data_IF_235757474453
#
_entry.id   IF_235757474453
#
_cell.length_a   1.000
_cell.length_b   1.000
_cell.length_c   1.000
_cell.angle_alpha   90.00
_cell.angle_beta   90.00
_cell.angle_gamma   90.00
#
_symmetry.space_group_name_H-M   'P 1'
#
loop_
_entity.id
_entity.type
_entity.pdbx_description
1 polymer ?
#
# COMPACT_ATOMS: atom_id res chain seq x y z
N UNK A 1 -1.28 -8.98 -24.52
CA UNK A 1 -0.32 -9.26 -24.90
C UNK A 1 0.35 -7.93 -24.98
N UNK A 2 1.60 -7.92 -25.07
CA UNK A 2 3.03 -6.97 -25.06
C UNK A 2 3.52 -6.74 -26.16
N UNK A 3 4.08 -6.02 -26.23
CA UNK A 3 4.77 -5.57 -27.80
C UNK A 3 5.89 -6.58 -28.55
N UNK A 4 5.15 -7.23 -29.74
CA UNK A 4 5.93 -8.69 -30.39
C UNK A 4 7.07 -7.80 -30.91
N UNK A 5 7.52 -6.90 -31.54
CA UNK A 5 8.94 -6.23 -32.38
C UNK A 5 9.35 -5.34 -31.99
N UNK A 6 9.45 -4.64 -30.29
CA UNK A 6 10.14 -3.87 -30.09
C UNK A 6 10.41 -3.99 -28.40
N UNK A 7 11.50 -3.90 -27.43
CA UNK A 7 11.83 -4.17 -26.37
C UNK A 7 11.32 -2.72 -25.76
N UNK A 8 10.81 -3.13 -24.08
CA UNK A 8 9.88 -1.98 -23.65
C UNK A 8 11.35 -1.85 -22.43
N UNK A 9 11.87 -0.66 -22.46
CA UNK A 9 12.70 -0.81 -21.09
C UNK A 9 12.18 0.61 -20.26
N UNK A 10 11.99 -0.14 -18.56
CA UNK A 10 11.73 0.91 -17.79
C UNK A 10 13.01 1.23 -16.39
N UNK A 11 13.26 2.36 -16.10
CA UNK A 11 14.15 1.95 -14.78
C UNK A 11 13.24 3.15 -13.65
N UNK A 12 12.26 1.98 -13.14
CA UNK A 12 11.00 2.68 -11.84
C UNK A 12 12.19 2.95 -10.65
N UNK A 13 11.85 4.28 -10.23
CA UNK A 13 12.46 4.32 -8.95
C UNK A 13 11.10 4.68 -8.22
N UNK A 14 10.92 3.72 -6.84
CA UNK A 14 10.13 4.11 -5.72
C UNK A 14 10.38 4.27 -4.24
N UNK A 15 10.53 5.55 -3.38
CA UNK A 15 10.38 6.10 -2.54
C UNK A 15 9.48 5.85 -1.87
N UNK A 16 9.73 4.92 -0.77
CA UNK A 16 8.52 4.48 0.40
C UNK A 16 8.82 4.58 1.81
N UNK A 17 8.58 5.08 2.66
CA UNK A 17 8.38 5.12 4.16
C UNK A 17 9.41 4.15 4.80
N UNK A 18 10.36 4.31 6.05
CA UNK A 18 10.70 3.47 6.68
C UNK A 18 9.80 2.26 7.07
N UNK A 19 10.30 1.37 7.20
CA UNK A 19 9.81 0.10 7.53
C UNK A 19 8.79 -0.18 8.79
N UNK A 20 9.98 0.79 9.94
CA UNK A 20 9.40 0.86 11.62
C UNK A 20 7.67 2.26 11.17
N UNK A 21 7.92 2.99 10.18
CA UNK A 21 6.91 4.09 9.86
C UNK A 21 5.65 4.00 10.62
N UNK A 22 4.85 4.57 10.83
CA UNK A 22 3.30 4.61 11.00
C UNK A 22 2.80 5.35 10.19
N UNK A 23 1.81 5.23 9.39
CA UNK A 23 1.10 5.69 8.53
C UNK A 23 -0.08 5.69 8.88
N UNK A 24 -0.45 7.14 9.18
CA UNK A 24 -2.16 7.77 9.16
C UNK A 24 -2.47 8.52 8.56
N UNK A 25 -3.98 9.23 8.22
CA UNK A 25 -3.76 10.20 7.70
C UNK A 25 -3.04 11.66 7.85
N UNK A 26 -2.35 12.58 7.33
CA UNK A 26 -2.55 14.19 7.96
C UNK A 26 -3.11 14.85 8.85
N UNK A 27 -2.74 14.85 10.20
CA UNK A 27 -3.73 15.85 10.95
C UNK A 27 -4.21 17.03 10.25
N UNK A 28 -2.99 17.53 10.06
CA UNK A 28 -2.95 18.96 8.84
C UNK A 28 -4.69 19.15 7.66
N UNK A 29 -5.09 17.84 7.56
CA UNK A 29 -5.46 17.95 6.34
C UNK A 29 -6.93 17.25 6.64
N UNK A 30 -7.45 17.17 7.78
CA UNK A 30 -7.93 15.80 8.41
C UNK A 30 -8.97 17.14 9.74
N UNK A 31 -10.90 17.05 9.53
CA UNK A 31 -11.19 18.27 10.41
C UNK A 31 -12.93 17.82 10.05
N UNK A 32 -13.66 18.30 10.99
CA UNK A 32 -14.70 17.75 11.18
C UNK A 32 -15.74 17.70 9.55
N UNK A 33 -15.35 18.20 8.51
CA UNK A 33 -16.09 17.99 7.50
C UNK A 33 -15.16 16.98 6.57
N UNK A 34 -14.16 17.06 6.93
CA UNK A 34 -13.05 15.93 6.28
C UNK A 34 -12.41 14.76 7.39
N UNK A 35 -12.95 14.06 7.40
CA UNK A 35 -12.53 12.74 8.84
C UNK A 35 -11.83 11.89 8.41
N UNK A 36 -10.72 11.60 8.98
CA UNK A 36 -9.82 10.72 8.35
C UNK A 36 -10.64 9.33 8.12
N UNK A 37 -9.98 9.27 6.96
CA UNK A 37 -10.36 7.62 5.90
C UNK A 37 -10.19 6.27 6.51
N UNK A 38 -9.05 6.55 7.50
CA UNK A 38 -8.13 5.96 7.52
C UNK A 38 -7.45 5.28 9.27
N UNK A 39 -7.15 4.00 9.68
CA UNK A 39 -7.07 3.99 11.24
C UNK A 39 -5.36 4.15 10.57
N UNK A 40 -4.27 4.03 11.78
CA UNK A 40 -3.08 4.13 11.89
C UNK A 40 -2.59 2.70 11.60
N UNK A 41 -1.58 2.59 10.83
CA UNK A 41 -0.77 1.45 10.80
C UNK A 41 0.63 1.14 10.21
N UNK A 42 1.50 0.30 10.31
CA UNK A 42 2.76 0.03 10.47
C UNK A 42 3.07 -0.05 8.98
N UNK A 43 3.49 0.63 8.13
CA UNK A 43 3.82 0.18 7.07
C UNK A 43 4.87 -1.00 6.84
N UNK A 44 5.60 -1.29 7.42
CA UNK A 44 6.51 -2.81 6.83
C UNK A 44 5.84 -3.66 7.14
N UNK A 45 4.69 -3.89 7.84
CA UNK A 45 3.83 -5.13 8.07
C UNK A 45 3.34 -5.17 6.87
N UNK A 46 2.78 -4.10 6.32
CA UNK A 46 1.75 -4.10 5.36
C UNK A 46 2.38 -4.38 4.29
N UNK A 47 3.61 -3.54 3.69
CA UNK A 47 4.65 -3.88 2.32
C UNK A 47 4.48 -5.15 2.24
N UNK A 48 5.37 -5.84 3.63
CA UNK A 48 5.62 -7.00 3.53
C UNK A 48 4.52 -8.13 3.32
N UNK A 49 3.60 -8.24 3.77
CA UNK A 49 2.52 -9.00 3.68
C UNK A 49 2.18 -8.52 1.72
N UNK A 50 1.98 -7.77 1.54
CA UNK A 50 1.67 -7.33 0.14
C UNK A 50 2.62 -7.83 -0.74
N UNK A 51 4.04 -7.75 -0.50
CA UNK A 51 5.16 -8.64 -1.17
C UNK A 51 5.11 -9.93 -1.41
N UNK A 52 4.90 -10.47 -0.36
CA UNK A 52 4.07 -12.27 0.01
C UNK A 52 3.11 -12.42 -0.63
N UNK A 53 2.32 -11.71 -0.50
CA UNK A 53 0.67 -12.49 -1.47
C UNK A 53 1.09 -12.09 -2.92
N UNK A 54 1.98 -11.27 -3.55
CA UNK A 54 2.07 -11.07 -4.99
C UNK A 54 2.20 -12.45 -5.85
N UNK A 55 0.50 -12.68 -6.85
CA UNK A 55 0.80 -13.60 -7.81
C UNK A 55 1.06 -15.11 -6.80
N UNK A 56 0.75 -15.24 -5.44
CA UNK A 56 0.34 -16.60 -4.85
C UNK A 56 -0.63 -16.41 -3.96
N UNK A 57 -1.20 -17.78 -3.66
CA UNK A 57 -2.50 -17.83 -2.81
C UNK A 57 -2.00 -18.42 -1.58
N UNK A 58 -2.47 -17.32 -0.78
CA UNK A 58 -2.58 -17.83 0.71
C UNK A 58 -3.77 -18.13 1.73
N UNK A 59 -3.48 -19.51 2.16
CA UNK A 59 -4.44 -19.80 3.06
C UNK A 59 -5.20 -18.21 3.80
N UNK A 60 -4.47 -17.83 3.92
CA UNK A 60 -5.13 -15.82 5.06
C UNK A 60 -5.56 -15.06 3.47
N UNK A 61 -6.56 -14.26 4.16
CA UNK A 61 -6.69 -13.14 3.73
C UNK A 61 -5.61 -12.41 3.19
N UNK A 62 -5.52 -12.02 1.34
CA UNK A 62 -4.52 -10.90 1.67
C UNK A 62 -4.53 -9.52 2.68
N UNK A 63 -4.10 -9.11 3.08
CA UNK A 63 -4.56 -7.61 3.32
C UNK A 63 -4.06 -6.71 2.71
N UNK A 64 -5.20 -5.89 2.52
CA UNK A 64 -5.17 -4.48 1.99
C UNK A 64 -5.45 -3.61 2.52
N UNK A 65 -5.35 -2.59 2.24
CA UNK A 65 -5.63 -1.40 2.32
C UNK A 65 -6.90 -0.81 3.21
N UNK A 66 -8.27 -1.38 2.36
CA UNK A 66 -9.52 -1.08 3.03
C UNK A 66 -9.71 -1.91 4.48
N UNK A 67 -8.92 -3.18 4.84
CA UNK A 67 -8.87 -3.25 6.05
C UNK A 67 -8.16 -2.28 6.98
N UNK A 68 -7.93 -0.98 6.86
CA UNK A 68 -7.70 -0.10 7.59
C UNK A 68 -8.00 1.07 7.24
N UNK A 69 -9.77 0.71 6.76
CA UNK A 69 -10.37 1.79 6.32
C UNK A 69 -11.21 1.79 7.51
N UNK A 70 -11.76 3.72 8.05
CA UNK A 70 -12.69 3.69 9.05
C UNK A 70 -14.24 3.07 8.45
N UNK A 71 -15.17 2.74 9.51
CA UNK A 71 -16.18 2.43 9.03
C UNK A 71 -17.55 3.85 9.04
#
# INVERSE_FOLDING_TARGET
MVNKEKERFSIPFFFNPGHDAEIKPLEELTNKQNSPKYKPYKWGKFFVHRLHSNFKKQDEENLQIYHYKLQ
#
